data_IF_752761458512
#
_entry.id   IF_752761458512
#
_cell.length_a   1.000
_cell.length_b   1.000
_cell.length_c   1.000
_cell.angle_alpha   90.00
_cell.angle_beta   90.00
_cell.angle_gamma   90.00
#
_symmetry.space_group_name_H-M   'P 1'
#
loop_
_entity.id
_entity.type
_entity.pdbx_description
1 polymer ?
#
# COMPACT_ATOMS: atom_id res chain seq x y z
N UNK A 1 2.09 18.48 -11.98
CA UNK A 1 1.80 17.27 -11.84
C UNK A 1 1.90 16.08 -11.33
N UNK A 2 3.49 16.04 -11.37
CA UNK A 2 4.14 15.26 -10.01
C UNK A 2 3.70 15.43 -9.09
N UNK A 3 3.58 16.43 -8.54
CA UNK A 3 3.36 16.79 -6.78
C UNK A 3 2.16 16.24 -6.63
N UNK A 4 0.94 15.91 -7.34
CA UNK A 4 0.05 15.27 -7.16
C UNK A 4 0.10 14.07 -6.71
N UNK A 5 0.84 13.41 -7.55
CA UNK A 5 0.69 11.90 -7.15
C UNK A 5 1.92 11.51 -5.94
N UNK A 6 2.44 12.66 -5.56
CA UNK A 6 3.35 12.43 -4.35
C UNK A 6 2.55 12.70 -3.09
N UNK A 7 1.38 13.50 -3.02
CA UNK A 7 0.42 13.83 -2.29
C UNK A 7 -0.57 12.61 -2.13
N UNK A 8 -0.67 12.21 -2.88
CA UNK A 8 -2.44 11.49 -3.82
C UNK A 8 -0.86 10.36 -2.44
N UNK A 9 -0.05 9.63 -2.95
CA UNK A 9 0.78 8.28 -2.45
C UNK A 9 0.96 8.84 -0.81
N UNK A 10 0.99 10.28 -0.26
CA UNK A 10 1.23 10.12 1.34
C UNK A 10 -0.26 10.81 1.75
N UNK A 11 -1.07 10.81 1.15
CA UNK A 11 -2.75 10.59 2.00
C UNK A 11 -2.95 8.88 2.13
N UNK A 12 -2.57 8.53 0.88
CA UNK A 12 -3.01 6.53 0.87
C UNK A 12 -2.10 6.27 1.87
N UNK A 13 -0.74 6.28 2.13
CA UNK A 13 -0.15 5.63 3.16
C UNK A 13 -0.53 6.38 4.19
N UNK A 14 -1.44 7.40 4.84
CA UNK A 14 -1.98 7.68 6.59
C UNK A 14 -3.01 6.91 6.45
N UNK A 15 -3.57 6.81 5.10
CA UNK A 15 -4.83 5.81 5.24
C UNK A 15 -5.04 4.65 5.83
N UNK A 16 -3.72 4.46 5.03
CA UNK A 16 -3.62 2.38 5.71
C UNK A 16 -3.21 2.63 6.94
N UNK A 17 -2.13 3.67 7.33
CA UNK A 17 -1.96 3.59 8.75
C UNK A 17 -2.88 3.48 9.44
N UNK A 18 -4.21 4.12 9.09
CA UNK A 18 -5.16 4.66 10.32
C UNK A 18 -6.24 3.31 9.93
N UNK A 19 -6.12 2.56 9.04
CA UNK A 19 -6.96 1.41 8.32
C UNK A 19 -6.08 0.31 9.68
N UNK A 20 -4.74 0.08 9.83
CA UNK A 20 -4.05 0.17 10.52
C UNK A 20 -4.24 -0.19 11.89
N UNK A 21 -3.85 1.28 12.08
CA UNK A 21 -4.26 1.11 14.06
C UNK A 21 -5.65 1.03 14.36
N UNK A 22 -6.77 1.08 13.44
CA UNK A 22 -7.71 0.70 14.14
C UNK A 22 -7.74 -1.00 14.40
N UNK A 23 -6.82 -1.42 13.31
CA UNK A 23 -7.02 -2.62 13.69
C UNK A 23 -6.43 -3.22 14.36
N UNK A 24 -5.21 -2.60 14.77
CA UNK A 24 -5.09 -2.97 16.15
C UNK A 24 -5.14 -2.86 17.06
N UNK A 25 -6.08 -1.71 17.33
CA UNK A 25 -7.22 -1.61 18.53
C UNK A 25 -8.38 -2.67 18.31
N UNK A 26 -8.98 -2.94 17.67
CA UNK A 26 -10.16 -3.61 17.67
C UNK A 26 -9.09 -5.21 18.14
N UNK A 27 -7.89 -5.23 17.85
CA UNK A 27 -7.05 -6.62 17.95
C UNK A 27 -6.84 -6.82 19.13
N UNK A 28 -6.43 -5.72 20.42
CA UNK A 28 -5.94 -5.28 21.47
C UNK A 28 -7.21 -5.28 22.70
N UNK A 29 -8.63 -5.15 21.74
CA UNK A 29 -9.45 -5.08 22.63
C UNK A 29 -10.10 -6.45 22.17
N UNK A 30 -9.78 -7.35 21.42
CA UNK A 30 -9.73 -9.05 21.59
C UNK A 30 -9.32 -9.83 21.92
N UNK A 31 -7.83 -9.54 21.99
CA UNK A 31 -7.24 -10.30 23.05
C UNK A 31 -7.08 -10.34 24.66
N UNK A 32 -7.65 -8.79 24.95
CA UNK A 32 -8.35 -8.51 26.36
C UNK A 32 -9.88 -9.79 26.54
N UNK A 33 -10.64 -9.62 26.03
CA UNK A 33 -11.71 -10.03 25.81
C UNK A 33 -11.13 -11.49 25.87
N UNK A 34 -10.41 -12.15 25.11
CA UNK A 34 -10.15 -13.68 24.97
C UNK A 34 -9.56 -14.16 25.97
N UNK A 35 -8.24 -13.11 26.93
CA UNK A 35 -7.81 -13.23 28.22
C UNK A 35 -8.66 -13.43 29.30
N UNK A 36 -9.66 -12.89 29.59
CA UNK A 36 -10.86 -12.69 30.49
C UNK A 36 -11.77 -13.67 30.64
N UNK A 37 -11.68 -14.22 29.06
CA UNK A 37 -12.67 -16.08 28.94
C UNK A 37 -11.90 -16.49 29.32
N UNK A 38 -10.39 -16.60 29.32
CA UNK A 38 -9.51 -17.94 29.46
C UNK A 38 -9.22 -18.71 28.28
N UNK A 39 -9.07 -18.09 27.08
CA UNK A 39 -9.08 -18.54 25.55
C UNK A 39 -7.56 -18.25 25.33
N UNK A 40 -6.62 -17.61 25.72
CA UNK A 40 -5.57 -17.01 25.26
C UNK A 40 -4.83 -15.56 25.10
N UNK A 41 -4.52 -14.86 24.90
CA UNK A 41 -3.79 -13.54 25.30
C UNK A 41 -1.84 -13.75 25.44
N UNK A 42 -1.67 -14.71 25.23
CA UNK A 42 -0.04 -15.14 25.33
C UNK A 42 0.62 -13.76 24.32
N UNK A 43 1.80 -13.42 24.85
CA UNK A 43 3.18 -12.93 23.98
C UNK A 43 3.05 -12.96 22.80
N UNK A 44 2.72 -14.29 22.32
CA UNK A 44 2.58 -14.62 20.62
C UNK A 44 1.70 -14.12 20.06
N UNK A 45 0.48 -13.71 20.66
CA UNK A 45 -0.65 -13.06 20.01
C UNK A 45 -0.68 -11.84 20.18
N UNK A 46 0.14 -11.06 21.19
CA UNK A 46 0.36 -10.09 20.77
C UNK A 46 1.48 -9.10 19.94
N UNK A 47 2.82 -10.42 19.72
CA UNK A 47 3.62 -10.17 18.56
C UNK A 47 2.99 -10.04 16.73
N UNK A 48 1.69 -10.77 17.48
CA UNK A 48 1.33 -11.40 15.77
C UNK A 48 -0.07 -10.18 15.72
N UNK A 49 -0.27 -9.50 16.65
CA UNK A 49 -1.52 -8.36 16.63
C UNK A 49 -0.45 -6.81 16.27
N UNK A 50 0.95 -7.00 16.47
CA UNK A 50 1.50 -5.73 16.21
C UNK A 50 2.49 -6.36 14.61
N UNK A 51 2.41 -7.23 14.34
CA UNK A 51 2.87 -7.56 12.73
C UNK A 51 1.59 -7.82 12.01
N UNK A 52 0.80 -8.25 11.81
CA UNK A 52 -0.49 -8.54 11.25
C UNK A 52 -1.80 -8.35 11.96
N UNK A 53 -1.90 -7.24 12.30
CA UNK A 53 -3.63 -7.20 12.86
C UNK A 53 -4.53 -7.41 12.36
N UNK A 54 -4.79 -7.89 11.29
CA UNK A 54 -5.82 -8.26 11.02
C UNK A 54 -6.08 -10.05 10.58
N UNK A 55 -5.08 -10.61 11.57
CA UNK A 55 -5.36 -11.94 12.06
C UNK A 55 -5.58 -11.89 13.25
N UNK A 56 -6.36 -11.24 14.10
CA UNK A 56 -6.80 -11.47 15.32
C UNK A 56 -8.33 -11.43 14.95
N UNK A 57 -8.77 -12.52 16.02
CA UNK A 57 -10.00 -12.75 15.61
C UNK A 57 -10.83 -13.09 17.06
N UNK A 58 -11.84 -11.83 17.50
CA UNK A 58 -13.00 -12.20 18.47
C UNK A 58 -13.13 -13.88 18.09
N UNK A 59 -13.36 -14.37 19.58
CA UNK A 59 -14.70 -15.52 20.07
C UNK A 59 -15.37 -15.05 20.58
N UNK A 60 -16.51 -15.51 20.13
CA UNK A 60 -18.40 -15.60 21.35
C UNK A 60 -19.25 -14.49 20.32
N UNK A 61 -20.28 -14.52 20.49
CA UNK A 61 -21.08 -13.49 19.93
C UNK A 61 -20.75 -12.34 18.75
N UNK A 62 -19.67 -11.51 19.82
CA UNK A 62 -19.23 -10.34 19.00
C UNK A 62 -18.68 -11.02 17.59
N UNK A 63 -18.14 -12.15 17.20
CA UNK A 63 -17.20 -12.35 16.37
C UNK A 63 -17.53 -12.32 15.11
N UNK A 64 -18.77 -12.10 14.72
CA UNK A 64 -19.53 -11.50 13.28
C UNK A 64 -19.65 -10.01 12.76
N UNK A 65 -19.48 -9.51 14.25
CA UNK A 65 -19.06 -8.16 13.81
C UNK A 65 -18.17 -7.65 13.60
N UNK A 66 -17.22 -8.27 14.24
CA UNK A 66 -16.01 -7.60 14.11
C UNK A 66 -15.20 -8.63 13.01
N UNK A 67 -15.48 -9.35 12.69
CA UNK A 67 -14.98 -9.79 11.27
C UNK A 67 -15.80 -8.90 10.29
N UNK A 68 -16.47 -8.74 9.96
CA UNK A 68 -16.59 -7.48 8.91
C UNK A 68 -16.19 -6.32 9.24
N UNK A 69 -15.94 -5.73 10.16
CA UNK A 69 -15.12 -4.62 10.95
C UNK A 69 -13.62 -4.79 10.34
N UNK A 70 -13.09 -6.14 10.60
CA UNK A 70 -12.13 -5.98 10.58
C UNK A 70 -11.13 -6.63 8.98
N UNK A 71 -12.63 -6.94 8.03
CA UNK A 71 -12.65 -7.11 7.15
C UNK A 71 -12.65 -5.83 6.16
N UNK A 72 -13.66 -5.38 6.94
CA UNK A 72 -13.53 -3.82 5.85
C UNK A 72 -12.06 -3.07 5.91
N UNK A 73 -11.78 -3.32 7.55
CA UNK A 73 -10.12 -2.45 7.42
C UNK A 73 -8.85 -3.02 6.84
N UNK A 74 -9.42 -4.44 6.52
CA UNK A 74 -8.03 -5.16 5.73
C UNK A 74 -7.99 -4.65 4.22
N UNK A 75 -9.02 -4.28 3.27
CA UNK A 75 -9.96 -3.85 2.16
C UNK A 75 -9.07 -2.49 2.10
N UNK A 76 -9.48 -1.78 3.20
CA UNK A 76 -9.07 -0.03 2.68
C UNK A 76 -7.53 -0.27 3.35
N UNK A 77 -6.96 -0.94 3.56
CA UNK A 77 -5.43 -1.12 3.71
C UNK A 77 -5.00 -1.32 2.52
N UNK A 78 -5.31 -2.45 1.75
CA UNK A 78 -4.71 -3.02 0.73
C UNK A 78 -5.05 -1.97 -0.64
N UNK A 79 -6.43 -1.46 -0.37
CA UNK A 79 -6.75 -0.37 -1.80
C UNK A 79 -5.99 0.61 -0.95
N UNK A 80 -5.83 1.19 -0.24
CA UNK A 80 -4.57 2.46 0.34
C UNK A 80 -3.45 2.32 -0.48
N UNK A 81 -2.44 0.78 0.37
CA UNK A 81 -1.18 0.26 -0.66
C UNK A 81 -1.53 0.82 -1.88
N UNK A 82 -2.34 -0.35 -2.47
CA UNK A 82 -1.96 -0.30 -4.09
C UNK A 82 -2.54 1.05 -4.73
N UNK A 83 -3.12 1.92 -4.03
CA UNK A 83 -2.95 3.83 -4.82
C UNK A 83 -1.94 4.04 -4.28
N UNK A 84 -1.13 4.05 -3.15
CA UNK A 84 0.01 4.59 -2.92
C UNK A 84 1.05 4.18 -3.68
N UNK A 85 1.04 2.91 -4.42
CA UNK A 85 2.48 1.89 -5.04
C UNK A 85 2.15 3.18 -6.27
N UNK A 86 0.29 2.60 -6.99
CA UNK A 86 0.66 3.21 -8.05
C UNK A 86 0.77 4.67 -8.61
N UNK A 87 0.21 5.85 -7.54
CA UNK A 87 1.14 7.21 -7.47
C UNK A 87 2.21 7.05 -6.99
N UNK A 88 3.12 6.38 -6.34
CA UNK A 88 4.81 6.26 -6.32
C UNK A 88 5.29 5.75 -8.20
N UNK A 89 4.78 4.91 -8.43
CA UNK A 89 4.94 4.82 -9.76
C UNK A 89 4.50 5.80 -10.59
N UNK A 90 3.94 5.98 -10.48
CA UNK A 90 3.59 7.33 -11.71
C UNK A 90 4.41 8.86 -11.52
N UNK A 91 4.47 8.96 -10.71
CA UNK A 91 5.50 10.36 -9.78
C UNK A 91 6.76 9.73 -10.40
N UNK A 92 7.05 8.35 -10.23
CA UNK A 92 8.57 8.38 -10.62
C UNK A 92 8.90 8.50 -12.53
N UNK A 93 7.95 7.87 -12.88
CA UNK A 93 7.91 8.17 -14.37
C UNK A 93 7.85 9.64 -14.77
N UNK A 94 7.10 10.04 -14.12
CA UNK A 94 6.94 11.98 -14.64
C UNK A 94 7.88 12.43 -14.37
N UNK A 95 8.71 12.06 -12.96
CA UNK A 95 9.97 13.02 -12.64
C UNK A 95 11.28 12.62 -13.78
N UNK A 96 11.34 11.40 -13.42
CA UNK A 96 13.07 10.36 -13.95
C UNK A 96 12.59 10.81 -15.91
N UNK A 97 11.37 10.98 -16.61
CA UNK A 97 11.30 10.97 -17.85
C UNK A 97 11.47 12.76 -18.34
N UNK A 98 11.58 13.65 -16.98
CA UNK A 98 12.10 14.50 -17.37
C UNK A 98 13.48 15.24 -17.11
N UNK A 99 13.96 14.30 -16.44
CA UNK A 99 15.36 14.63 -16.45
C UNK A 99 16.42 13.83 -16.90
N UNK A 100 15.47 12.74 -17.80
CA UNK A 100 16.67 12.07 -18.90
C UNK A 100 16.46 12.57 -20.25
N UNK A 101 15.22 13.47 -20.87
CA UNK A 101 14.77 14.05 -22.38
C UNK A 101 16.40 14.94 -22.47
N UNK A 102 17.19 13.49 -22.55
CA UNK A 102 18.19 14.11 -23.49
C UNK A 102 17.72 15.19 -24.85
N UNK A 103 18.46 16.19 -25.03
CA UNK A 103 18.12 17.38 -25.93
C UNK A 103 17.92 16.39 -27.41
N UNK A 104 17.80 16.31 -27.83
CA UNK A 104 16.95 15.46 -29.25
C UNK A 104 18.26 15.86 -30.36
N UNK A 105 19.15 14.88 -30.23
CA UNK A 105 20.45 14.85 -30.98
C UNK A 105 19.88 15.36 -32.65
N UNK A 106 20.88 15.82 -32.59
CA UNK A 106 20.10 15.90 -34.41
C UNK A 106 20.17 15.05 -34.93
N UNK A 107 18.72 14.34 -35.82
CA UNK A 107 18.62 13.24 -36.38
C UNK A 107 19.76 12.60 -37.33
N UNK A 108 20.09 11.44 -36.94
CA UNK A 108 21.28 10.49 -38.17
C UNK A 108 20.96 11.06 -39.19
N UNK A 109 22.10 11.93 -39.95
CA UNK A 109 21.82 12.14 -41.64
C UNK A 109 21.30 10.96 -42.17
N UNK A 110 20.32 10.59 -42.76
CA UNK A 110 20.19 9.52 -44.03
C UNK A 110 21.43 9.38 -45.10
N UNK A 111 21.31 7.65 -44.78
CA UNK A 111 22.47 7.10 -45.96
C UNK A 111 23.11 7.64 -47.30
N UNK A 112 23.45 8.28 -47.13
CA UNK A 112 23.80 8.54 -48.55
C UNK A 112 23.84 7.83 -49.85
N UNK A 113 22.92 8.12 -50.67
CA UNK A 113 22.37 7.03 -51.90
C UNK A 113 23.90 6.57 -52.79
N UNK A 114 24.06 5.21 -52.73
CA UNK A 114 25.18 4.47 -53.50
C UNK A 114 25.37 5.11 -55.22
N UNK A 115 26.57 5.14 -55.20
CA UNK A 115 26.43 5.43 -56.72
C UNK A 115 26.03 4.50 -57.77
N UNK A 116 24.92 5.29 -58.45
CA UNK A 116 24.59 3.81 -59.84
C UNK A 116 25.49 4.06 -60.91
N UNK A 117 26.32 2.93 -60.81
CA UNK A 117 27.33 2.69 -62.43
C UNK A 117 26.42 2.34 -63.89
N UNK A 118 27.00 3.32 -64.46
CA UNK A 118 26.66 3.70 -65.55
C UNK A 118 27.01 2.35 -66.46
#
# INVERSE_FOLDING_TARGET
MADLFYILAGVALFAALGAWAMAVRGGRAALAANAAAGRGGGPGSYALLVLWPFAVKRLGSDADADAVRTGKASIAFFVSLTIAIASISAYTNLTFKRDHAAPAGPAPAAPANAPTKS
#
